data_IF_766308282687
#
_entry.id   IF_766308282687
#
_cell.length_a   1.000
_cell.length_b   1.000
_cell.length_c   1.000
_cell.angle_alpha   90.00
_cell.angle_beta   90.00
_cell.angle_gamma   90.00
#
_symmetry.space_group_name_H-M   'P 1'
#
loop_
_entity.id
_entity.type
_entity.pdbx_description
1 polymer ?
#
# COMPACT_ATOMS: atom_id res chain seq x y z
N UNK A 1 4.26 -8.02 10.69
CA UNK A 1 3.71 -8.79 9.64
C UNK A 1 2.25 -8.68 9.37
N UNK A 2 1.63 -8.17 10.51
CA UNK A 2 -0.29 -8.06 9.91
C UNK A 2 -0.28 -6.71 9.12
N UNK A 3 0.83 -5.85 9.01
CA UNK A 3 0.69 -4.93 8.60
C UNK A 3 0.90 -4.55 6.88
N UNK A 4 1.57 -5.52 6.27
CA UNK A 4 1.90 -5.69 5.30
C UNK A 4 0.61 -6.24 4.31
N UNK A 5 -0.13 -7.11 5.02
CA UNK A 5 -1.27 -7.72 4.52
C UNK A 5 -1.83 -7.10 4.59
N UNK A 6 -2.60 -6.34 5.11
CA UNK A 6 -3.54 -5.39 6.07
C UNK A 6 -3.17 -4.20 4.43
N UNK A 7 -2.41 -3.26 4.72
CA UNK A 7 -1.95 -2.49 3.11
C UNK A 7 -2.38 -2.96 1.83
N UNK A 8 -1.95 -4.51 1.64
CA UNK A 8 -2.08 -4.83 0.10
C UNK A 8 -3.32 -5.11 -0.03
N UNK A 9 -4.71 -5.56 1.42
CA UNK A 9 -5.89 -5.67 1.54
C UNK A 9 -6.79 -4.39 1.25
N UNK A 10 -6.13 -3.20 1.49
CA UNK A 10 -6.68 -2.27 1.30
C UNK A 10 -6.69 -1.76 0.11
N UNK A 11 -5.21 -1.84 -0.82
CA UNK A 11 -5.07 -1.36 -1.69
C UNK A 11 -5.78 -2.66 -2.98
N UNK A 12 -6.12 -3.52 -2.66
CA UNK A 12 -6.97 -4.53 -3.48
C UNK A 12 -8.47 -4.30 -2.72
N UNK A 13 -8.76 -3.99 -2.32
CA UNK A 13 -10.52 -4.06 -1.89
C UNK A 13 -10.31 -2.30 -2.62
N UNK A 14 -9.45 -1.21 -2.45
CA UNK A 14 -9.72 0.16 -3.07
C UNK A 14 -9.59 0.02 -4.24
N UNK A 15 -9.09 -1.03 -5.40
CA UNK A 15 -9.27 -1.32 -6.64
C UNK A 15 -8.57 -0.40 -7.67
N UNK A 16 -8.23 1.00 -7.10
CA UNK A 16 -7.65 2.14 -7.33
C UNK A 16 -6.35 2.52 -6.57
N UNK A 17 -5.37 3.02 -7.62
CA UNK A 17 -3.97 3.89 -6.96
C UNK A 17 -4.68 4.51 -5.56
N UNK A 18 -4.03 4.19 -4.62
CA UNK A 18 -4.20 5.23 -3.44
C UNK A 18 -2.69 5.98 -2.92
N UNK A 19 -3.16 6.57 -1.88
CA UNK A 19 -1.70 7.29 -1.47
C UNK A 19 -1.31 6.30 -0.02
N UNK A 20 -0.06 6.38 0.05
CA UNK A 20 0.58 6.29 1.63
C UNK A 20 -0.09 6.98 2.36
N UNK A 21 -0.76 7.92 2.18
CA UNK A 21 -1.79 8.80 3.78
C UNK A 21 -2.76 7.68 3.37
N UNK A 22 -3.72 7.62 2.49
CA UNK A 22 -5.00 6.71 2.54
C UNK A 22 -4.75 5.87 2.99
N UNK A 23 -3.54 5.09 2.96
CA UNK A 23 -3.20 3.44 3.12
C UNK A 23 -3.25 3.69 4.19
N UNK A 24 -2.36 4.78 4.85
CA UNK A 24 -2.09 5.05 6.85
C UNK A 24 -3.30 4.96 7.85
N UNK A 25 -4.40 5.90 7.26
CA UNK A 25 -5.44 5.78 7.59
C UNK A 25 -6.80 4.45 7.06
N UNK A 26 -6.83 4.13 6.01
CA UNK A 26 -7.50 2.73 5.99
C UNK A 26 -7.11 1.25 6.64
N UNK A 27 -5.65 1.27 6.49
CA UNK A 27 -5.15 0.31 7.60
C UNK A 27 -5.12 0.83 8.78
N UNK A 28 -5.32 1.99 9.19
CA UNK A 28 -5.12 2.13 10.68
C UNK A 28 -3.59 1.67 11.41
N UNK A 29 -2.72 2.08 10.62
CA UNK A 29 -1.31 1.77 10.84
C UNK A 29 -0.32 3.05 11.01
N UNK A 30 0.58 2.81 11.52
CA UNK A 30 2.13 3.76 11.40
C UNK A 30 2.81 4.46 9.70
N UNK A 31 2.57 5.78 9.37
CA UNK A 31 3.44 6.03 8.24
C UNK A 31 4.68 5.52 7.93
N UNK A 32 5.47 4.67 9.43
CA UNK A 32 6.89 4.03 9.10
C UNK A 32 6.74 2.98 8.63
N UNK A 33 4.90 2.05 9.02
CA UNK A 33 4.47 0.82 8.81
C UNK A 33 3.82 0.73 7.30
N UNK A 34 3.68 1.77 7.00
CA UNK A 34 3.05 1.72 5.51
C UNK A 34 4.14 2.09 4.30
N UNK A 35 5.45 2.58 5.18
CA UNK A 35 6.43 2.47 4.12
C UNK A 35 6.72 1.48 3.88
N UNK A 36 7.62 0.76 5.39
CA UNK A 36 7.93 -0.33 5.18
C UNK A 36 7.29 -1.28 4.15
N UNK A 37 5.70 -1.57 4.52
CA UNK A 37 4.57 -2.56 3.53
C UNK A 37 4.63 -2.31 2.27
N UNK A 38 5.08 -0.51 1.77
CA UNK A 38 4.66 -0.40 0.73
C UNK A 38 5.94 -0.61 -0.32
N UNK A 39 7.44 -0.68 0.46
CA UNK A 39 8.61 -1.22 -0.10
C UNK A 39 8.49 -2.55 -0.19
N UNK A 40 8.24 -3.23 0.99
CA UNK A 40 7.84 -5.07 0.72
C UNK A 40 7.00 -5.08 -0.47
N UNK A 41 6.13 -4.93 -0.67
CA UNK A 41 4.95 -4.99 -1.72
C UNK A 41 5.63 -4.72 -2.90
N UNK A 42 6.41 -3.26 -3.18
CA UNK A 42 6.55 -2.88 -4.60
C UNK A 42 7.99 -3.98 -4.70
N UNK A 43 8.82 -4.34 -3.76
CA UNK A 43 9.95 -4.95 -4.01
C UNK A 43 9.55 -7.01 -4.48
N UNK A 44 8.08 -7.13 -4.12
CA UNK A 44 7.41 -8.20 -4.35
C UNK A 44 6.80 -8.10 -5.93
N UNK A 45 6.47 -7.03 -6.26
CA UNK A 45 5.95 -6.80 -7.61
C UNK A 45 4.27 -6.82 -7.70
N UNK A 46 4.03 -6.75 -6.16
CA UNK A 46 2.39 -6.46 -5.71
C UNK A 46 1.75 -5.24 -5.90
N UNK A 47 2.53 -4.58 -5.91
CA UNK A 47 2.03 -2.95 -6.53
C UNK A 47 2.75 -1.96 -7.41
N UNK A 48 2.40 -1.12 -7.93
CA UNK A 48 3.14 -0.19 -8.90
C UNK A 48 2.84 1.17 -8.40
N UNK A 49 3.61 2.19 -8.74
CA UNK A 49 3.53 3.66 -8.76
C UNK A 49 3.36 4.21 -10.16
N UNK A 50 2.19 4.51 -10.43
CA UNK A 50 1.65 4.97 -11.88
C UNK A 50 1.97 6.51 -11.75
N UNK A 51 1.99 7.15 -10.22
CA UNK A 51 2.15 8.30 -10.24
C UNK A 51 2.78 8.50 -8.86
N UNK A 52 4.05 9.90 -8.84
CA UNK A 52 4.27 10.19 -7.75
C UNK A 52 3.62 10.57 -6.71
N UNK A 53 3.67 9.36 -5.05
CA UNK A 53 2.70 9.19 -4.21
C UNK A 53 1.85 8.52 -3.89
N UNK A 54 1.44 7.82 -5.07
CA UNK A 54 -0.03 6.84 -5.63
C UNK A 54 0.43 5.35 -5.66
N UNK A 55 -0.07 4.24 -4.98
CA UNK A 55 0.57 3.22 -5.22
C UNK A 55 -0.69 2.45 -5.26
N UNK A 56 -1.16 1.25 -7.24
CA UNK A 56 -2.04 0.76 -6.88
C UNK A 56 -1.48 -0.70 -6.64
N UNK A 57 -2.63 -1.48 -6.70
CA UNK A 57 -2.83 -2.76 -6.69
C UNK A 57 -1.62 -3.37 -8.16
N UNK A 58 -0.83 -4.50 -8.24
CA UNK A 58 -0.38 -4.64 -9.29
C UNK A 58 -1.52 -6.26 -9.71
N UNK A 59 -2.60 -5.73 -10.51
CA UNK A 59 -3.46 -6.23 -10.86
C UNK A 59 -2.86 -7.52 -11.84
#
# INVERSE_FOLDING_TARGET
MAEVELVFKVLKEAGRPLKSKEIAELAGIDKKEVDKAIKVLKKEGKIVSPKRCYYAPAG
#
